data_IF_407672425165
#
_entry.id   IF_407672425165
#
_cell.length_a   1.000
_cell.length_b   1.000
_cell.length_c   1.000
_cell.angle_alpha   90.00
_cell.angle_beta   90.00
_cell.angle_gamma   90.00
#
_symmetry.space_group_name_H-M   'P 1'
#
loop_
_entity.id
_entity.type
_entity.pdbx_description
1 polymer ?
#
# COMPACT_ATOMS: atom_id res chain seq x y z
N UNK A 1 -39.20 60.37 11.04
CA UNK A 1 -39.65 59.24 10.93
C UNK A 1 -39.48 58.73 9.66
N UNK A 2 -38.63 57.70 10.06
CA UNK A 2 -38.44 56.81 8.54
C UNK A 2 -37.35 55.76 8.77
N UNK A 3 -37.55 54.41 9.57
CA UNK A 3 -37.15 53.60 9.72
C UNK A 3 -36.84 52.76 8.91
N UNK A 4 -35.44 52.76 8.45
CA UNK A 4 -35.06 51.69 7.60
C UNK A 4 -34.42 50.43 8.18
N UNK A 5 -35.46 49.71 7.79
CA UNK A 5 -35.35 48.08 8.31
C UNK A 5 -34.45 47.48 7.59
N UNK A 6 -33.35 47.12 8.79
CA UNK A 6 -32.06 45.84 8.58
C UNK A 6 -32.50 44.76 8.47
N UNK A 7 -32.20 44.60 7.44
CA UNK A 7 -32.80 42.61 6.31
C UNK A 7 -31.52 42.06 7.19
N UNK A 8 -31.73 41.44 8.13
CA UNK A 8 -31.23 40.45 8.91
C UNK A 8 -30.61 39.05 7.46
N UNK A 9 -29.59 38.93 7.17
CA UNK A 9 -29.14 38.15 6.42
C UNK A 9 -28.48 36.90 7.08
N UNK A 10 -29.90 35.86 7.34
CA UNK A 10 -30.04 34.55 8.16
C UNK A 10 -28.77 33.90 7.33
N UNK A 11 -27.49 33.65 7.79
CA UNK A 11 -26.19 32.79 7.27
C UNK A 11 -27.09 31.47 6.71
N UNK A 12 -27.18 31.28 5.70
CA UNK A 12 -26.94 29.73 5.25
C UNK A 12 -25.04 29.48 5.12
N UNK A 13 -25.49 28.68 6.15
CA UNK A 13 -24.10 27.69 6.00
C UNK A 13 -24.65 26.28 4.86
N UNK A 14 -23.28 27.17 3.75
CA UNK A 14 -23.60 26.58 3.07
C UNK A 14 -23.27 25.11 3.69
N UNK A 15 -23.22 23.96 4.05
CA UNK A 15 -22.86 22.82 3.60
C UNK A 15 -21.75 22.50 2.22
N UNK A 16 -20.58 23.08 2.37
CA UNK A 16 -19.44 23.24 1.70
C UNK A 16 -19.33 21.64 0.57
N UNK A 17 -20.12 21.74 -0.19
CA UNK A 17 -20.23 20.20 -1.47
C UNK A 17 -18.69 19.39 -1.34
N UNK A 18 -17.94 19.91 -0.91
CA UNK A 18 -16.13 19.65 -0.88
C UNK A 18 -15.88 18.60 0.10
N UNK A 19 -16.68 18.35 1.23
CA UNK A 19 -16.24 17.52 2.23
C UNK A 19 -16.78 15.59 1.95
N UNK A 20 -17.96 15.57 1.07
CA UNK A 20 -18.08 14.08 0.92
C UNK A 20 -16.95 13.65 0.25
N UNK A 21 -16.07 14.58 -0.83
CA UNK A 21 -15.23 13.56 -1.55
C UNK A 21 -14.07 12.76 -0.82
N UNK A 22 -13.85 13.55 0.57
CA UNK A 22 -12.72 12.64 1.20
C UNK A 22 -13.01 11.72 2.18
N UNK A 23 -14.08 11.59 2.89
CA UNK A 23 -14.96 10.60 3.84
C UNK A 23 -14.75 9.37 2.62
N UNK A 24 -15.45 9.56 1.76
CA UNK A 24 -15.74 8.28 0.68
C UNK A 24 -14.06 7.30 0.40
N UNK A 25 -13.48 8.46 -0.33
CA UNK A 25 -11.85 7.78 0.05
C UNK A 25 -11.29 7.36 0.55
N UNK A 26 -11.28 7.94 1.98
CA UNK A 26 -10.53 7.40 3.56
C UNK A 26 -11.38 6.07 2.97
N UNK A 27 -12.80 5.60 3.19
CA UNK A 27 -13.59 4.41 3.44
C UNK A 27 -12.84 3.63 2.06
N UNK A 28 -12.77 3.75 1.15
CA UNK A 28 -12.44 2.73 0.22
C UNK A 28 -10.76 2.43 0.48
N UNK A 29 -10.36 3.47 1.05
CA UNK A 29 -8.86 2.79 0.76
C UNK A 29 -8.41 2.18 2.17
N UNK A 30 -9.42 2.23 3.40
CA UNK A 30 -9.65 1.74 4.57
C UNK A 30 -10.13 0.16 3.98
N UNK A 31 -11.10 0.05 3.37
CA UNK A 31 -11.37 -0.95 3.00
C UNK A 31 -10.57 -1.94 2.66
N UNK A 32 -10.03 -1.85 1.29
CA UNK A 32 -8.93 -2.01 0.30
C UNK A 32 -7.62 -2.63 2.01
N UNK A 33 -7.12 -1.74 2.05
CA UNK A 33 -6.62 -2.11 3.40
C UNK A 33 -6.81 -3.43 3.84
N UNK A 34 -7.49 -3.50 4.55
CA UNK A 34 -8.62 -4.54 5.28
C UNK A 34 -9.16 -5.37 4.47
N UNK A 35 -9.59 -5.43 2.92
CA UNK A 35 -9.56 -6.82 2.66
C UNK A 35 -8.15 -7.28 1.79
N UNK A 36 -6.99 -6.94 1.78
CA UNK A 36 -5.64 -6.73 1.56
C UNK A 36 -5.32 -7.69 2.41
N UNK A 37 -5.09 -7.25 3.95
CA UNK A 37 -4.87 -7.69 5.15
C UNK A 37 -5.36 -8.82 5.91
N UNK A 38 -6.72 -8.73 5.72
CA UNK A 38 -7.49 -9.81 6.05
C UNK A 38 -7.09 -11.45 4.95
N UNK A 39 -7.37 -10.98 3.22
CA UNK A 39 -6.94 -11.87 2.69
C UNK A 39 -5.33 -12.89 2.95
N UNK A 40 -4.53 -11.40 2.91
CA UNK A 40 -2.89 -12.53 3.80
C UNK A 40 -3.24 -12.63 4.64
N UNK A 41 -3.71 -12.51 5.67
CA UNK A 41 -3.50 -13.37 6.78
C UNK A 41 -4.24 -14.59 6.95
N UNK A 42 -5.49 -14.99 6.28
CA UNK A 42 -6.47 -16.11 6.07
C UNK A 42 -5.54 -16.83 4.89
N UNK A 43 -4.74 -16.68 4.13
CA UNK A 43 -4.06 -17.28 2.79
C UNK A 43 -2.74 -18.15 3.90
N UNK A 44 -2.13 -17.17 5.16
CA UNK A 44 -1.11 -17.63 5.63
C UNK A 44 -1.72 -18.68 6.51
N UNK A 45 -2.70 -18.32 7.36
CA UNK A 45 -3.35 -19.51 7.96
C UNK A 45 -3.75 -20.55 7.74
N UNK A 46 -4.56 -20.38 6.24
CA UNK A 46 -5.13 -21.81 5.37
C UNK A 46 -4.02 -22.40 5.12
N UNK A 47 -2.85 -22.26 4.54
CA UNK A 47 -1.72 -22.74 4.27
C UNK A 47 -0.77 -23.60 5.52
N UNK A 48 -1.36 -23.31 6.79
CA UNK A 48 -0.47 -23.52 8.27
C UNK A 48 -1.60 -24.94 8.59
N UNK A 49 -0.72 -25.49 9.71
CA UNK A 49 -1.36 -26.23 10.42
C UNK A 49 -2.45 -25.96 11.30
N UNK A 50 -2.72 -24.82 11.58
CA UNK A 50 -4.27 -24.09 12.07
C UNK A 50 -5.01 -23.87 10.91
N UNK A 51 -5.37 -24.45 10.02
CA UNK A 51 -6.71 -24.27 9.01
C UNK A 51 -7.65 -24.89 9.43
N UNK A 52 -7.73 -25.45 10.32
CA UNK A 52 -8.58 -26.23 10.82
C UNK A 52 -9.11 -25.11 12.32
N UNK A 53 -8.38 -24.18 12.24
CA UNK A 53 -8.99 -22.90 13.72
C UNK A 53 -9.46 -21.96 12.63
N UNK A 54 -9.82 -21.61 11.24
CA UNK A 54 -10.54 -20.80 10.62
C UNK A 54 -12.34 -21.44 10.54
N UNK A 55 -13.18 -20.24 10.67
CA UNK A 55 -14.50 -20.49 10.73
C UNK A 55 -14.85 -20.59 9.31
N UNK A 56 -15.64 -21.58 8.75
CA UNK A 56 -16.21 -21.94 7.99
C UNK A 56 -16.80 -21.00 6.41
N UNK A 57 -16.71 -19.60 6.87
CA UNK A 57 -17.22 -18.26 6.94
C UNK A 57 -16.11 -18.11 5.86
N UNK A 58 -14.97 -18.23 6.92
CA UNK A 58 -13.22 -17.44 6.44
C UNK A 58 -12.80 -18.02 5.13
N UNK A 59 -13.02 -19.01 4.69
CA UNK A 59 -12.93 -20.33 3.70
C UNK A 59 -13.85 -20.22 2.84
N UNK A 60 -15.24 -19.90 3.20
CA UNK A 60 -16.15 -20.06 2.26
C UNK A 60 -16.17 -18.33 0.75
N UNK A 61 -14.84 -17.70 1.42
CA UNK A 61 -14.87 -16.05 0.39
C UNK A 61 -13.57 -15.92 0.10
N UNK A 62 -13.92 -15.97 -1.45
CA UNK A 62 -12.87 -15.19 -2.40
C UNK A 62 -11.89 -14.09 -2.08
N UNK A 63 -11.26 -14.26 -0.67
CA UNK A 63 -10.35 -12.81 -0.32
C UNK A 63 -9.80 -12.11 -1.52
N UNK A 64 -9.17 -12.93 -2.45
CA UNK A 64 -8.44 -12.41 -3.60
C UNK A 64 -9.33 -12.20 -4.54
N UNK A 65 -10.51 -12.16 -4.63
CA UNK A 65 -11.32 -11.65 -5.56
C UNK A 65 -11.64 -10.13 -5.10
N UNK A 66 -12.16 -10.69 -3.78
CA UNK A 66 -12.49 -9.33 -3.53
C UNK A 66 -11.44 -8.03 -2.92
N UNK A 67 -9.75 -8.47 -2.96
CA UNK A 67 -9.34 -7.48 -2.57
C UNK A 67 -8.90 -7.03 -4.21
N UNK A 68 -9.47 -7.73 -5.26
CA UNK A 68 -9.17 -6.95 -6.69
C UNK A 68 -9.66 -6.05 -6.94
N UNK A 69 -11.37 -6.38 -6.57
CA UNK A 69 -12.50 -5.11 -6.47
C UNK A 69 -12.54 -3.92 -6.22
N UNK A 70 -11.92 -3.95 -4.32
CA UNK A 70 -11.56 -3.31 -3.77
C UNK A 70 -10.15 -2.21 -3.86
N UNK A 71 -9.20 -2.87 -4.54
CA UNK A 71 -7.88 -2.16 -5.69
C UNK A 71 -8.29 -1.49 -6.78
N UNK A 72 -9.14 -2.14 -7.45
CA UNK A 72 -9.81 -1.46 -8.65
C UNK A 72 -10.70 -0.19 -8.29
N UNK A 73 -11.77 -0.34 -7.57
CA UNK A 73 -12.63 0.64 -6.77
C UNK A 73 -11.45 1.88 -6.61
N UNK A 74 -10.48 1.35 -6.16
CA UNK A 74 -9.85 2.18 -4.92
C UNK A 74 -9.02 3.45 -6.11
N UNK A 75 -8.44 2.23 -7.17
CA UNK A 75 -7.86 3.05 -8.73
C UNK A 75 -8.85 4.07 -9.15
N UNK A 76 -10.02 3.80 -9.23
CA UNK A 76 -10.87 4.54 -9.88
C UNK A 76 -10.94 5.94 -8.85
N UNK A 77 -11.17 5.82 -7.89
CA UNK A 77 -11.77 6.74 -7.00
C UNK A 77 -10.70 7.72 -6.79
N UNK A 78 -9.30 7.37 -6.57
CA UNK A 78 -8.10 7.77 -6.84
C UNK A 78 -8.05 8.74 -8.05
N UNK A 79 -8.67 8.33 -9.34
CA UNK A 79 -7.72 8.73 -10.68
C UNK A 79 -9.23 9.95 -10.55
N UNK A 80 -10.26 10.08 -10.02
CA UNK A 80 -11.23 11.04 -10.25
C UNK A 80 -11.13 12.09 -9.19
N UNK A 81 -10.08 12.04 -8.41
CA UNK A 81 -9.64 13.10 -7.52
C UNK A 81 -8.23 13.67 -7.69
N UNK A 82 -7.15 13.00 -8.96
CA UNK A 82 -6.14 13.46 -9.04
C UNK A 82 -6.26 14.84 -10.38
N UNK A 83 -5.52 15.77 -10.43
CA UNK A 83 -5.05 17.09 -11.00
C UNK A 83 -5.13 16.30 -12.86
N UNK A 84 -3.93 15.79 -12.42
CA UNK A 84 -2.46 15.43 -13.48
C UNK A 84 -3.58 14.81 -14.42
N UNK A 85 -3.54 14.72 -15.54
CA UNK A 85 -4.52 14.29 -16.67
C UNK A 85 -3.44 12.68 -16.78
N UNK A 86 -2.40 12.17 -16.84
CA UNK A 86 -1.12 11.26 -16.61
C UNK A 86 -1.48 10.64 -15.04
N UNK A 87 -1.41 11.51 -13.93
CA UNK A 87 -2.12 10.56 -13.08
C UNK A 87 -3.30 10.09 -12.88
N UNK A 88 -4.08 10.46 -13.92
CA UNK A 88 -5.69 9.72 -13.84
C UNK A 88 -5.29 8.53 -14.76
N UNK A 89 -4.91 8.54 -15.66
CA UNK A 89 -4.76 7.75 -17.19
C UNK A 89 -3.81 5.92 -15.76
N UNK A 90 -2.73 6.49 -15.01
CA UNK A 90 -2.54 5.74 -14.32
C UNK A 90 -3.28 4.85 -13.68
N UNK A 91 -3.37 5.90 -12.57
CA UNK A 91 -4.75 5.08 -11.80
C UNK A 91 -5.98 4.51 -12.34
N UNK A 92 -6.64 4.75 -13.65
CA UNK A 92 -7.60 4.14 -14.24
C UNK A 92 -7.01 2.91 -14.91
N UNK A 93 -5.91 3.04 -15.38
CA UNK A 93 -5.51 1.71 -15.88
C UNK A 93 -4.89 0.30 -14.64
N UNK A 94 -4.36 0.99 -13.70
CA UNK A 94 -4.38 0.46 -12.74
C UNK A 94 -5.86 -0.28 -11.95
N UNK A 95 -6.89 0.64 -11.94
CA UNK A 95 -8.21 0.38 -11.58
C UNK A 95 -8.33 -0.91 -12.28
N UNK A 96 -9.00 -0.67 -13.39
CA UNK A 96 -9.16 -1.33 -14.64
C UNK A 96 -8.48 -2.93 -14.79
N UNK A 97 -7.46 -2.59 -14.65
CA UNK A 97 -6.50 -3.86 -14.58
C UNK A 97 -6.42 -5.30 -13.26
N UNK A 98 -6.65 -4.46 -12.33
CA UNK A 98 -7.24 -5.15 -11.28
C UNK A 98 -8.67 -5.79 -10.90
N UNK A 99 -9.48 -5.00 -11.71
CA UNK A 99 -11.03 -5.55 -12.08
C UNK A 99 -11.08 -7.10 -13.09
N UNK A 100 -9.84 -6.54 -14.33
CA UNK A 100 -9.93 -7.43 -15.11
C UNK A 100 -8.87 -8.67 -14.71
N UNK A 101 -7.90 -8.81 -13.87
CA UNK A 101 -7.81 -9.60 -13.70
C UNK A 101 -8.11 -10.28 -12.68
N UNK A 102 -9.31 -9.82 -12.04
CA UNK A 102 -9.92 -10.57 -11.03
C UNK A 102 -11.42 -11.20 -11.73
N UNK A 103 -11.50 -11.07 -13.18
CA UNK A 103 -12.60 -11.62 -13.68
C UNK A 103 -12.12 -12.81 -15.26
N UNK A 104 -11.11 -12.65 -14.96
CA UNK A 104 -10.29 -13.09 -16.12
C UNK A 104 -8.78 -14.07 -16.09
N UNK A 105 -8.78 -15.67 -15.41
CA UNK A 105 -7.55 -15.81 -14.96
C UNK A 105 -6.75 -15.50 -16.33
N UNK A 106 -6.84 -16.13 -17.74
CA UNK A 106 -6.05 -15.83 -18.72
C UNK A 106 -5.49 -13.76 -18.45
N UNK A 107 -5.71 -13.42 -17.79
CA UNK A 107 -4.90 -12.04 -18.30
C UNK A 107 -4.49 -11.42 -16.80
N UNK A 108 -3.82 -12.69 -16.35
CA UNK A 108 -2.58 -12.46 -15.19
C UNK A 108 -1.63 -11.57 -15.26
N UNK A 109 -0.56 -11.88 -16.75
CA UNK A 109 0.36 -11.25 -17.21
C UNK A 109 -0.08 -9.80 -17.82
N UNK A 110 -0.78 -9.59 -18.49
CA UNK A 110 -0.89 -8.15 -18.68
C UNK A 110 -1.97 -7.23 -17.88
N UNK A 111 -2.41 -7.94 -16.73
CA UNK A 111 -2.75 -7.12 -15.60
C UNK A 111 -1.64 -6.88 -14.52
N UNK A 112 -0.67 -7.79 -14.54
CA UNK A 112 0.27 -7.39 -13.48
C UNK A 112 1.10 -6.15 -14.09
N UNK A 113 1.84 -6.41 -16.02
CA UNK A 113 2.40 -5.34 -16.54
C UNK A 113 1.89 -3.88 -16.59
N UNK A 114 0.37 -3.78 -16.58
CA UNK A 114 -0.80 -2.82 -17.33
C UNK A 114 -0.64 -2.05 -15.38
N UNK A 115 -0.70 -2.89 -14.66
CA UNK A 115 -1.13 -2.23 -13.00
C UNK A 115 0.58 -2.02 -12.72
N UNK A 116 1.72 -2.20 -12.83
CA UNK A 116 3.16 -1.73 -12.61
C UNK A 116 3.38 -0.65 -13.82
N UNK A 117 3.33 -0.31 -14.55
CA UNK A 117 3.47 0.75 -15.49
C UNK A 117 2.28 1.38 -15.53
N UNK A 118 1.08 1.25 -15.24
CA UNK A 118 0.09 2.23 -14.77
C UNK A 118 0.59 2.90 -13.17
N UNK A 119 1.06 2.22 -12.45
CA UNK A 119 1.06 2.71 -11.25
C UNK A 119 2.37 3.10 -10.87
N UNK A 120 3.27 3.24 -11.92
CA UNK A 120 4.90 3.17 -12.50
C UNK A 120 4.07 5.41 -12.52
N UNK A 121 3.29 5.10 -13.94
CA UNK A 121 3.21 6.51 -14.34
C UNK A 121 2.51 7.19 -13.20
N UNK A 122 1.60 6.94 -12.54
CA UNK A 122 0.72 7.60 -11.66
C UNK A 122 1.75 8.13 -10.69
N UNK A 123 3.02 7.41 -9.97
CA UNK A 123 3.96 7.99 -9.16
C UNK A 123 4.65 8.36 -9.94
N UNK A 124 4.82 8.71 -11.12
CA UNK A 124 5.81 9.48 -11.39
C UNK A 124 5.24 11.07 -11.72
N UNK A 125 3.86 11.12 -12.22
CA UNK A 125 3.54 12.06 -12.42
C UNK A 125 2.82 13.35 -11.01
N UNK A 126 3.13 12.24 -9.72
CA UNK A 126 3.31 12.98 -8.27
C UNK A 126 4.18 13.14 -7.59
N UNK A 127 5.39 12.60 -7.97
CA UNK A 127 6.30 12.33 -7.56
C UNK A 127 7.23 14.13 -7.64
N UNK A 128 7.74 14.87 -6.80
CA UNK A 128 8.68 15.96 -6.92
C UNK A 128 9.78 15.77 -7.58
N UNK A 129 10.29 16.32 -8.56
CA UNK A 129 11.24 16.76 -9.38
C UNK A 129 12.63 16.44 -8.05
N UNK A 130 13.85 15.85 -8.57
CA UNK A 130 14.64 15.38 -7.66
C UNK A 130 15.54 16.15 -7.34
N UNK A 131 15.50 17.28 -6.97
CA UNK A 131 15.73 18.71 -6.28
C UNK A 131 16.80 18.62 -5.08
N UNK A 132 15.55 17.93 -4.07
CA UNK A 132 16.53 17.56 -3.07
C UNK A 132 16.70 16.39 -2.30
N UNK A 133 17.04 16.12 -1.07
CA UNK A 133 17.25 14.78 -1.10
C UNK A 133 16.05 14.01 -0.32
N UNK A 134 15.00 14.61 -0.51
CA UNK A 134 13.54 13.88 0.22
C UNK A 134 12.80 13.63 -0.94
N UNK A 135 13.18 14.40 -2.14
CA UNK A 135 12.60 13.87 -3.67
C UNK A 135 13.24 12.88 -4.14
N UNK A 136 14.40 12.39 -4.26
CA UNK A 136 15.56 11.51 -4.10
C UNK A 136 15.11 9.99 -3.12
N UNK A 137 14.48 10.50 -2.21
CA UNK A 137 14.50 9.53 -1.30
C UNK A 137 13.12 9.06 -2.00
N UNK A 138 12.30 10.37 -2.58
CA UNK A 138 10.83 9.45 -2.74
C UNK A 138 10.67 8.71 -4.02
N UNK A 139 11.34 9.01 -4.86
CA UNK A 139 11.80 8.70 -6.38
C UNK A 139 12.69 7.06 -5.81
N UNK A 140 13.62 6.93 -4.97
CA UNK A 140 14.34 5.99 -4.47
C UNK A 140 12.95 4.64 -4.32
N UNK A 141 12.50 5.05 -2.90
CA UNK A 141 11.50 4.23 -2.57
C UNK A 141 10.36 3.79 -3.86
N UNK A 142 10.04 4.75 -4.29
CA UNK A 142 9.23 4.02 -4.93
C UNK A 142 9.60 3.64 -6.21
N UNK A 143 10.37 3.57 -6.77
CA UNK A 143 11.37 2.72 -7.38
C UNK A 143 11.87 1.05 -6.73
N UNK A 144 12.11 1.55 -6.33
CA UNK A 144 12.39 0.41 -5.06
C UNK A 144 10.83 -1.05 -5.00
N UNK A 145 10.10 -0.19 -4.54
CA UNK A 145 8.72 -0.91 -4.30
C UNK A 145 8.28 -1.39 -5.53
N UNK A 146 8.36 -0.58 -6.61
CA UNK A 146 7.83 -1.10 -7.78
C UNK A 146 8.77 -2.43 -8.93
N UNK A 147 10.06 -2.20 -8.85
CA UNK A 147 11.07 -2.66 -9.31
C UNK A 147 11.32 -4.16 -8.38
N UNK A 148 10.96 -4.17 -7.03
CA UNK A 148 10.83 -5.24 -6.23
C UNK A 148 10.00 -6.02 -6.53
N UNK A 149 9.00 -5.56 -6.74
CA UNK A 149 7.37 -5.79 -7.27
C UNK A 149 7.70 -6.72 -8.38
N UNK A 150 7.98 -6.36 -9.62
CA UNK A 150 8.02 -6.69 -10.55
C UNK A 150 9.29 -8.09 -10.64
N UNK A 151 10.56 -7.62 -10.23
CA UNK A 151 11.20 -9.16 -9.70
C UNK A 151 10.53 -9.99 -9.41
N UNK A 152 10.22 -9.46 -7.62
CA UNK A 152 9.32 -10.38 -7.08
C UNK A 152 8.35 -11.92 -7.91
N UNK A 153 7.23 -10.75 -8.77
CA UNK A 153 6.49 -11.35 -9.78
C UNK A 153 7.46 -12.64 -10.82
N UNK A 154 8.39 -11.95 -11.28
CA UNK A 154 8.88 -12.42 -12.35
C UNK A 154 9.61 -13.62 -12.19
N UNK A 155 9.75 -13.63 -10.94
CA UNK A 155 10.60 -15.11 -9.89
C UNK A 155 9.61 -15.88 -9.80
N UNK A 156 8.15 -15.52 -9.17
CA UNK A 156 7.30 -16.32 -9.08
C UNK A 156 6.56 -16.73 -10.17
N UNK A 157 7.00 -16.34 -11.21
CA UNK A 157 6.58 -17.26 -12.60
C UNK A 157 7.75 -18.41 -13.04
N UNK A 158 8.64 -18.43 -12.46
CA UNK A 158 9.89 -19.73 -12.32
C UNK A 158 11.19 -18.85 -13.22
N UNK A 159 10.90 -17.62 -13.66
CA UNK A 159 12.33 -16.82 -14.00
C UNK A 159 13.44 -16.64 -12.91
N UNK A 160 14.69 -17.95 -12.79
CA UNK A 160 14.99 -17.55 -11.22
C UNK A 160 14.40 -17.54 -10.14
N UNK A 161 13.76 -18.19 -9.84
CA UNK A 161 12.77 -18.28 -9.00
C UNK A 161 13.56 -17.68 -7.45
N UNK A 162 14.45 -18.87 -7.25
CA UNK A 162 15.45 -17.78 -6.16
C UNK A 162 15.64 -16.46 -5.92
N UNK A 163 16.92 -15.92 -7.43
CA UNK A 163 17.31 -14.96 -7.36
C UNK A 163 16.55 -13.70 -7.22
N UNK A 164 15.11 -13.78 -7.99
CA UNK A 164 14.57 -13.18 -8.37
C UNK A 164 13.27 -12.33 -7.40
N UNK A 165 13.12 -13.55 -6.54
CA UNK A 165 12.54 -13.55 -5.14
C UNK A 165 12.95 -12.54 -4.61
N UNK A 166 14.17 -13.19 -4.29
CA UNK A 166 15.17 -12.53 -3.34
C UNK A 166 15.27 -11.11 -3.19
N UNK A 167 15.84 -10.73 -4.49
CA UNK A 167 16.24 -9.14 -5.00
C UNK A 167 15.01 -8.65 -4.78
N UNK A 168 13.75 -9.38 -5.35
CA UNK A 168 12.50 -8.72 -4.94
C UNK A 168 12.03 -8.07 -3.63
N UNK A 169 12.16 -9.23 -2.46
CA UNK A 169 11.83 -9.00 -1.01
C UNK A 169 12.94 -7.92 -0.70
N UNK A 170 14.39 -8.09 -0.90
CA UNK A 170 15.42 -6.98 -0.62
C UNK A 170 15.07 -5.77 -0.73
N UNK A 171 14.35 -5.66 -2.23
CA UNK A 171 14.44 -4.33 -3.04
C UNK A 171 13.04 -3.50 -1.57
N UNK A 172 12.02 -4.35 -1.94
CA UNK A 172 10.89 -3.94 -1.15
C UNK A 172 10.95 -4.38 0.28
N UNK A 173 11.60 -4.39 1.37
CA UNK A 173 12.23 -4.12 2.38
C UNK A 173 13.06 -2.79 2.69
N UNK A 174 13.73 -2.78 2.08
CA UNK A 174 14.85 -1.35 1.58
C UNK A 174 14.05 -0.48 1.09
N UNK A 175 12.85 -0.30 0.58
CA UNK A 175 12.26 1.00 0.76
C UNK A 175 11.29 0.95 1.75
N UNK A 176 10.99 0.18 2.05
CA UNK A 176 10.07 -0.15 3.63
C UNK A 176 10.86 0.80 4.70
N UNK A 177 12.43 0.45 5.05
CA UNK A 177 12.95 0.94 6.07
C UNK A 177 13.44 1.92 5.31
N UNK A 178 13.74 2.66 4.21
CA UNK A 178 13.87 3.91 3.80
C UNK A 178 12.83 4.93 3.96
N UNK A 179 11.44 4.63 3.75
CA UNK A 179 9.76 5.18 3.62
C UNK A 179 10.31 6.44 5.00
N UNK A 180 10.71 6.25 6.38
CA UNK A 180 10.76 7.52 7.25
C UNK A 180 12.01 8.51 6.67
N UNK A 181 12.74 8.51 5.64
CA UNK A 181 13.59 9.37 4.97
C UNK A 181 12.88 10.05 4.36
N UNK A 182 11.66 9.43 3.46
CA UNK A 182 10.84 10.08 2.73
C UNK A 182 9.74 11.05 3.76
N UNK A 183 8.73 10.00 4.30
CA UNK A 183 7.84 10.94 5.51
C UNK A 183 8.41 11.96 6.16
N UNK A 184 9.43 12.29 6.30
CA UNK A 184 10.42 13.07 7.46
C UNK A 184 9.30 12.24 8.87
N UNK A 185 10.51 11.51 9.56
CA UNK A 185 9.59 10.97 10.94
C UNK A 185 10.10 12.06 12.03
N UNK A 186 9.25 12.09 12.85
CA UNK A 186 9.79 12.67 14.30
C UNK A 186 10.35 11.36 15.59
N UNK A 187 11.13 11.72 16.55
CA UNK A 187 11.66 11.07 17.53
C UNK A 187 10.75 9.67 17.77
N UNK A 188 9.55 10.17 18.19
CA UNK A 188 8.58 9.19 18.92
C UNK A 188 8.31 8.21 17.79
N UNK A 189 7.56 8.77 16.64
CA UNK A 189 7.43 7.82 15.12
C UNK A 189 8.71 6.59 15.27
N UNK A 190 9.86 7.14 15.28
CA UNK A 190 10.97 6.83 15.02
C UNK A 190 11.36 5.78 16.45
N UNK A 191 11.13 5.95 17.53
CA UNK A 191 10.69 4.83 18.66
C UNK A 191 9.90 3.58 18.95
N UNK A 192 9.00 4.44 17.92
CA UNK A 192 7.91 3.57 17.80
C UNK A 192 7.89 2.16 16.77
N UNK A 193 8.67 2.90 15.68
CA UNK A 193 9.26 2.08 14.48
C UNK A 193 10.35 1.12 15.24
N UNK A 194 11.42 1.36 16.13
CA UNK A 194 12.48 0.88 16.36
C UNK A 194 12.25 -0.14 17.65
N UNK A 195 11.33 0.06 18.41
CA UNK A 195 10.01 -1.22 19.06
C UNK A 195 9.78 -2.42 18.11
N UNK A 196 9.28 -1.77 17.50
CA UNK A 196 8.39 -2.86 16.31
C UNK A 196 9.69 -3.83 15.54
N UNK A 197 10.71 -2.90 15.37
CA UNK A 197 11.72 -3.44 14.57
C UNK A 197 12.11 -4.65 15.61
N UNK A 198 12.38 -4.27 17.06
CA UNK A 198 13.33 -5.04 18.14
C UNK A 198 12.22 -5.90 18.21
N UNK A 199 10.78 -5.73 18.22
CA UNK A 199 9.87 -6.98 18.49
C UNK A 199 9.82 -8.56 17.55
N UNK A 200 10.13 -7.76 16.13
CA UNK A 200 10.12 -8.88 14.99
C UNK A 200 11.52 -9.51 15.09
N UNK A 201 12.82 -8.83 15.63
CA UNK A 201 14.01 -9.36 15.93
C UNK A 201 13.63 -10.65 17.07
N UNK A 202 13.25 -9.94 18.00
CA UNK A 202 12.95 -10.87 19.33
C UNK A 202 11.85 -11.65 18.96
N UNK A 203 11.25 -11.49 18.32
CA UNK A 203 10.10 -13.03 18.02
C UNK A 203 10.93 -13.78 17.06
N UNK A 204 12.02 -13.15 16.09
CA UNK A 204 12.38 -14.40 15.17
C UNK A 204 13.47 -14.92 15.88
N UNK A 205 13.78 -14.42 16.36
CA UNK A 205 15.35 -14.90 17.42
C UNK A 205 14.67 -16.18 18.51
N UNK A 206 13.63 -15.91 18.96
CA UNK A 206 12.78 -16.80 20.15
C UNK A 206 11.92 -17.86 19.64
N UNK A 207 11.17 -17.64 18.31
CA UNK A 207 10.46 -18.27 18.08
C UNK A 207 10.47 -19.06 16.30
N UNK A 208 11.65 -18.98 16.10
CA UNK A 208 12.22 -18.79 14.31
C UNK A 208 11.13 -19.80 13.91
N UNK A 209 10.48 -21.00 14.04
CA UNK A 209 9.52 -21.41 13.42
C UNK A 209 7.90 -21.28 12.97
N UNK A 210 7.70 -19.89 14.32
CA UNK A 210 6.20 -18.92 13.69
C UNK A 210 6.75 -17.99 13.28
N UNK A 211 7.98 -17.41 13.48
CA UNK A 211 8.59 -16.31 12.48
C UNK A 211 8.93 -17.12 10.75
N UNK A 212 9.28 -18.24 10.75
CA UNK A 212 9.82 -18.61 9.45
C UNK A 212 8.05 -18.59 8.62
N UNK A 213 7.40 -19.32 9.05
CA UNK A 213 5.77 -19.47 8.92
C UNK A 213 4.91 -18.26 8.19
N UNK A 214 5.12 -17.19 9.65
CA UNK A 214 4.62 -15.93 9.35
C UNK A 214 5.39 -15.13 7.74
N UNK A 215 6.92 -15.31 7.95
CA UNK A 215 7.94 -14.45 6.72
C UNK A 215 7.36 -15.28 5.74
N UNK A 216 7.19 -16.69 5.31
CA UNK A 216 6.99 -17.31 4.34
C UNK A 216 5.07 -17.71 3.86
N UNK A 217 4.49 -17.96 4.61
CA UNK A 217 3.42 -18.08 4.72
C UNK A 217 2.20 -17.01 4.64
N UNK A 218 2.50 -16.16 4.76
CA UNK A 218 1.96 -14.32 5.26
C UNK A 218 2.60 -13.52 4.42
N UNK A 219 3.96 -13.27 4.35
CA UNK A 219 4.60 -12.56 3.78
C UNK A 219 5.16 -12.25 2.15
N UNK A 220 5.22 -14.02 2.39
CA UNK A 220 5.99 -14.44 0.72
C UNK A 220 7.53 -14.11 0.58
N UNK A 221 7.64 -13.58 1.93
CA UNK A 221 9.04 -13.45 2.42
C UNK A 221 10.29 -14.76 2.12
N UNK A 222 11.09 -14.74 1.03
CA UNK A 222 12.22 -15.83 0.48
C UNK A 222 13.46 -15.05 0.48
N UNK A 223 14.47 -16.01 1.55
CA UNK A 223 15.78 -15.06 1.50
C UNK A 223 16.40 -13.73 1.96
N UNK A 224 15.68 -13.28 2.95
CA UNK A 224 15.78 -12.05 3.29
C UNK A 224 16.30 -11.98 4.26
N UNK A 225 17.41 -11.13 4.90
CA UNK A 225 17.73 -11.27 6.25
C UNK A 225 16.96 -10.16 7.18
N UNK A 226 16.78 -11.01 8.36
CA UNK A 226 16.13 -10.93 9.28
C UNK A 226 15.47 -10.02 9.90
N UNK A 227 17.36 -9.43 9.91
CA UNK A 227 17.16 -7.58 9.85
C UNK A 227 16.77 -6.52 9.15
N UNK A 228 17.23 -7.04 8.19
CA UNK A 228 16.51 -6.39 6.99
C UNK A 228 14.67 -5.87 7.14
N UNK A 229 14.24 -7.07 7.19
CA UNK A 229 12.85 -7.38 7.41
C UNK A 229 12.13 -6.66 8.53
N UNK A 230 13.04 -6.40 9.53
CA UNK A 230 12.88 -5.89 10.97
C UNK A 230 12.65 -4.38 10.91
N UNK A 231 13.88 -3.80 10.21
CA UNK A 231 14.24 -2.66 9.25
C UNK A 231 13.10 -2.05 8.93
N UNK A 232 12.91 -2.87 7.49
CA UNK A 232 11.66 -2.36 6.76
C UNK A 232 10.24 -2.57 7.94
N UNK A 233 9.45 -3.55 8.21
CA UNK A 233 8.61 -3.50 9.14
C UNK A 233 8.40 -2.40 10.10
N UNK A 234 9.68 -2.00 10.49
CA UNK A 234 9.87 -1.10 11.99
C UNK A 234 9.99 0.15 11.34
N UNK A 235 10.51 0.95 10.01
CA UNK A 235 10.36 1.75 9.04
C UNK A 235 8.78 2.24 8.07
N UNK A 236 8.70 1.10 8.42
CA UNK A 236 7.10 1.14 7.60
C UNK A 236 5.96 1.82 8.32
N UNK A 237 6.13 1.13 10.00
CA UNK A 237 5.30 1.79 11.07
C UNK A 237 6.06 3.06 11.10
N UNK A 238 7.25 3.15 11.75
CA UNK A 238 7.37 4.60 11.45
C UNK A 238 6.94 6.00 10.42
N UNK A 239 7.13 5.74 9.86
CA UNK A 239 6.18 6.20 8.56
C UNK A 239 4.98 6.14 8.47
N UNK A 240 4.06 5.76 8.71
CA UNK A 240 2.79 5.17 8.73
C UNK A 240 2.27 6.22 9.90
N UNK A 241 3.19 6.15 11.63
CA UNK A 241 2.92 6.85 12.39
C UNK A 241 2.76 8.75 12.41
N UNK A 242 4.09 8.79 11.40
CA UNK A 242 4.61 10.12 11.19
C UNK A 242 3.50 10.75 10.24
N UNK A 243 3.06 9.69 9.57
CA UNK A 243 2.16 10.39 8.37
C UNK A 243 0.83 10.58 8.88
N UNK A 244 0.17 9.46 9.72
CA UNK A 244 -0.84 9.88 10.55
C UNK A 244 -0.77 10.91 11.23
N UNK A 245 0.53 11.36 12.10
CA UNK A 245 0.37 12.57 12.63
C UNK A 245 0.48 13.91 12.00
N UNK A 246 0.74 14.15 10.82
CA UNK A 246 1.12 14.50 9.97
C UNK A 246 -0.33 15.25 8.87
N UNK A 247 -1.42 14.50 9.41
CA UNK A 247 -2.60 14.72 8.36
C UNK A 247 -2.98 13.66 7.29
N UNK A 248 -1.54 13.24 6.79
CA UNK A 248 -1.44 12.71 6.14
C UNK A 248 -2.06 11.25 5.53
N UNK A 249 -3.31 11.05 5.75
CA UNK A 249 -4.28 9.38 5.86
C UNK A 249 -3.94 8.62 4.52
N UNK A 250 -3.85 9.40 3.15
CA UNK A 250 -3.83 8.26 2.44
C UNK A 250 -2.22 7.92 2.02
N UNK A 251 -1.47 8.35 2.47
CA UNK A 251 0.11 8.13 2.33
C UNK A 251 0.40 7.33 3.47
N UNK A 252 -0.26 7.45 4.75
CA UNK A 252 -0.51 6.00 6.26
C UNK A 252 -1.05 4.98 5.20
N UNK A 253 -2.18 5.02 4.28
CA UNK A 253 -3.21 4.08 4.51
C UNK A 253 -2.15 3.31 3.15
N UNK A 254 -1.52 4.01 2.35
CA UNK A 254 -0.60 3.31 1.18
C UNK A 254 0.31 2.74 1.86
N UNK A 255 1.21 3.28 2.52
CA UNK A 255 2.04 2.36 3.55
C UNK A 255 1.96 1.26 3.92
N UNK A 256 0.62 1.30 4.68
CA UNK A 256 -0.15 -0.06 5.08
C UNK A 256 -0.66 -0.75 4.26
N UNK A 257 -0.68 -0.48 2.95
CA UNK A 257 -0.97 -1.19 1.72
C UNK A 257 -0.24 -2.15 1.67
N UNK A 258 0.98 -1.37 1.35
CA UNK A 258 2.31 -1.87 0.95
C UNK A 258 2.97 -3.25 1.82
N UNK A 259 2.26 -2.51 3.44
CA UNK A 259 2.88 -3.36 4.56
C UNK A 259 2.35 -4.69 4.47
N UNK A 260 1.21 -4.57 4.27
CA UNK A 260 0.15 -6.10 4.35
C UNK A 260 0.35 -6.44 3.04
N UNK A 261 0.57 -5.99 1.81
CA UNK A 261 0.67 -7.06 0.83
C UNK A 261 1.99 -8.16 1.07
N UNK A 262 2.98 -7.38 1.62
CA UNK A 262 4.14 -8.15 1.90
C UNK A 262 5.19 -8.54 0.66
N UNK A 263 5.91 -9.18 0.38
CA UNK A 263 6.31 -9.96 -0.67
C UNK A 263 5.47 -10.71 -1.66
N UNK A 264 4.54 -9.80 -3.13
CA UNK A 264 4.21 -9.99 -4.25
C UNK A 264 4.35 -11.43 -4.64
N UNK A 265 3.48 -12.31 -4.59
CA UNK A 265 3.91 -13.74 -5.56
C UNK A 265 2.55 -13.65 -6.06
N UNK A 266 1.32 -13.03 -6.07
CA UNK A 266 0.18 -12.75 -6.40
C UNK A 266 -0.28 -11.48 -6.81
N UNK A 267 -1.78 -11.05 -7.70
CA UNK A 267 -1.78 -10.57 -8.49
C UNK A 267 -2.53 -9.26 -7.37
N UNK A 268 -3.12 -10.17 -6.40
CA UNK A 268 -3.67 -8.89 -5.42
C UNK A 268 -2.38 -8.08 -4.40
N UNK A 269 -1.37 -8.88 -4.28
CA UNK A 269 -0.37 -8.06 -3.30
C UNK A 269 0.52 -7.24 -4.32
N UNK A 270 0.87 -7.40 -5.83
CA UNK A 270 1.61 -7.04 -6.96
C UNK A 270 0.33 -5.27 -6.80
N UNK A 271 -1.04 -5.44 -7.31
CA UNK A 271 -1.79 -4.64 -6.78
C UNK A 271 -1.91 -3.79 -5.64
N UNK A 272 -1.43 -4.31 -4.73
CA UNK A 272 -1.69 -4.03 -3.27
C UNK A 272 -0.42 -2.88 -3.07
N UNK A 273 1.09 -3.04 -3.70
CA UNK A 273 1.86 -2.54 -3.50
C UNK A 273 2.32 -1.60 -4.35
N UNK A 274 1.51 -1.97 -5.90
CA UNK A 274 1.70 -0.59 -6.82
C UNK A 274 0.80 0.35 -6.48
N UNK A 275 -0.70 -0.14 -6.35
CA UNK A 275 -1.45 1.39 -5.47
C UNK A 275 -1.12 2.15 -4.47
N UNK A 276 -0.40 1.09 -3.03
CA UNK A 276 0.07 1.97 -2.20
C UNK A 276 1.32 2.35 -2.81
N UNK A 277 2.57 2.33 -3.04
CA UNK A 277 3.17 3.16 -4.16
C UNK A 277 2.91 4.45 -4.45
N UNK A 278 2.11 4.17 -5.44
CA UNK A 278 1.36 5.47 -6.20
C UNK A 278 0.30 6.56 -5.51
N UNK A 279 -0.66 5.46 -4.72
CA UNK A 279 -0.77 6.48 -3.42
C UNK A 279 -0.08 7.09 -1.97
N UNK A 280 1.14 6.95 -1.95
CA UNK A 280 2.03 7.93 -1.08
C UNK A 280 2.92 9.16 -2.07
N UNK A 281 2.75 8.71 -2.85
CA UNK A 281 3.26 9.94 -3.84
C UNK A 281 2.11 11.08 -4.05
N UNK A 282 0.62 10.50 -4.26
CA UNK A 282 -0.35 11.43 -3.96
C UNK A 282 0.16 12.77 -3.12
N UNK A 283 -0.20 13.76 -3.35
CA UNK A 283 0.28 15.16 -2.49
C UNK A 283 -1.13 15.59 -1.79
N UNK A 284 -1.26 15.37 -0.57
CA UNK A 284 -2.07 15.75 0.26
C UNK A 284 -1.99 17.05 0.70
N UNK A 285 -2.40 17.71 -0.20
CA UNK A 285 -2.67 19.76 -0.69
C UNK A 285 -2.22 20.19 1.18
N UNK A 286 -1.08 21.12 1.39
CA UNK A 286 -0.56 21.64 2.18
C UNK A 286 -2.10 22.65 2.22
N UNK A 287 -3.06 22.88 2.86
CA UNK A 287 -3.86 24.26 3.61
C UNK A 287 -2.98 24.52 4.71
#
# INVERSE_FOLDING_TARGET
MTETTSLSSRGSAAVSPQRRPRLFRTIVLGVAVATVAIGTTVGAVGQSRFAEVLPPFATAIDWGLLALLALGALGFVIAATVDSDLGRVGFVTVGAFAVLGALADGAFLPAVGATLAGSGVAAASQLPTATSARSIAAWGVTGALLIGTGASIVGALGVEPATLRTLGGVLLFVGLATLPLWIGVGGLDAALGIFVGAFVVGIGTGAPTVMGAVLLGGLGVVGVPLLLVAAGVGGAVAAISGALRQGRQVTALGGGLVLAAGVPVSLPAVTAVAVGAATMAVREGER
#
